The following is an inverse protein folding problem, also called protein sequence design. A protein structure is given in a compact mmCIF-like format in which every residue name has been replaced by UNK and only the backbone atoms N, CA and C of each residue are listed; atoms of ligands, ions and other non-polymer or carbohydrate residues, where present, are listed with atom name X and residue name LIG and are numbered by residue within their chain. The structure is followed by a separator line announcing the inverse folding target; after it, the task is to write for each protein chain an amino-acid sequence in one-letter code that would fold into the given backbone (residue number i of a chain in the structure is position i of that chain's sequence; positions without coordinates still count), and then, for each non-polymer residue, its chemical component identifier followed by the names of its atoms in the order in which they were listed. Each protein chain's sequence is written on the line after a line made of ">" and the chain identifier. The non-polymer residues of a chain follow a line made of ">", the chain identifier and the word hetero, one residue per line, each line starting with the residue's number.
data_IF_851223826190
#
_entry.id   IF_851223826190
#
_cell.length_a   1.000
_cell.length_b   1.000
_cell.length_c   1.000
_cell.angle_alpha   90.00
_cell.angle_beta   90.00
_cell.angle_gamma   90.00
#
_symmetry.space_group_name_H-M   'P 1'
#
loop_
_entity.id
_entity.type
_entity.pdbx_description
1 polymer ?
#
# COMPACT_ATOMS: atom_id res chain seq x y z
N UNK A 1 26.84 10.63 -8.31
CA UNK A 1 25.63 10.23 -8.58
C UNK A 1 24.36 10.75 -7.70
N UNK A 2 24.06 11.80 -7.77
CA UNK A 2 22.97 12.30 -7.14
C UNK A 2 22.72 13.84 -7.44
N UNK A 3 22.62 13.67 -8.69
CA UNK A 3 22.28 14.97 -9.22
C UNK A 3 20.62 15.45 -8.66
N UNK A 4 20.52 16.28 -8.03
CA UNK A 4 19.50 16.24 -6.74
C UNK A 4 18.47 17.01 -7.42
N UNK A 5 17.72 16.04 -8.41
CA UNK A 5 16.54 16.74 -8.96
C UNK A 5 15.61 17.12 -7.98
N UNK A 6 15.00 18.20 -8.03
CA UNK A 6 14.18 18.76 -6.90
C UNK A 6 12.64 18.54 -7.96
N UNK A 7 12.26 17.54 -7.84
CA UNK A 7 10.48 17.36 -8.01
C UNK A 7 9.97 17.85 -6.93
N UNK A 8 9.54 18.73 -7.31
CA UNK A 8 7.78 18.86 -6.74
C UNK A 8 6.91 18.20 -6.41
N UNK A 9 6.99 17.19 -5.19
CA UNK A 9 5.75 16.64 -5.03
C UNK A 9 4.36 16.71 -5.28
N UNK A 10 3.11 16.79 -6.13
CA UNK A 10 1.99 17.11 -6.15
C UNK A 10 1.32 16.37 -5.70
N UNK A 11 0.33 16.01 -4.54
CA UNK A 11 -1.03 15.08 -4.51
C UNK A 11 -2.51 15.62 -4.88
N UNK A 12 -2.74 15.03 -5.23
CA UNK A 12 -4.13 15.20 -6.03
C UNK A 12 -5.37 14.10 -5.61
N UNK A 13 -6.69 14.38 -5.95
CA UNK A 13 -7.70 13.78 -5.26
C UNK A 13 -8.05 12.17 -6.11
N UNK A 14 -8.39 11.07 -6.00
CA UNK A 14 -8.45 10.20 -6.60
C UNK A 14 -9.52 10.81 -8.01
N UNK A 15 -10.73 11.08 -8.07
CA UNK A 15 -11.17 11.53 -9.28
C UNK A 15 -10.69 13.30 -8.92
N UNK A 16 -9.86 13.54 -10.77
CA UNK A 16 -9.32 14.65 -10.74
C UNK A 16 -8.72 14.94 -12.49
N UNK A 17 -9.05 16.18 -12.88
CA UNK A 17 -8.60 16.15 -14.04
C UNK A 17 -7.01 16.97 -14.21
N UNK A 18 -6.37 15.69 -14.88
CA UNK A 18 -4.82 16.37 -14.90
C UNK A 18 -4.36 16.27 -16.24
N UNK A 19 -3.73 17.72 -16.32
CA UNK A 19 -2.62 17.56 -17.48
C UNK A 19 -1.75 17.60 -17.27
N UNK A 20 -0.56 16.68 -18.02
CA UNK A 20 0.55 16.28 -18.20
C UNK A 20 1.24 17.12 -19.30
N UNK A 21 3.10 17.09 -18.63
CA UNK A 21 3.65 17.70 -20.09
C UNK A 21 4.97 16.38 -20.36
N UNK A 22 5.08 16.32 -20.92
CA UNK A 22 6.31 15.71 -21.17
C UNK A 22 7.73 15.63 -19.92
N UNK A 23 7.67 14.83 -19.67
CA UNK A 23 8.86 14.60 -18.56
C UNK A 23 8.36 14.63 -17.05
N UNK A 24 6.98 14.60 -16.90
CA UNK A 24 6.29 14.17 -15.76
C UNK A 24 5.97 12.80 -15.34
N UNK A 25 6.30 12.59 -13.90
CA UNK A 25 6.38 11.28 -13.36
C UNK A 25 5.29 10.87 -12.57
N UNK A 26 4.12 9.95 -13.36
CA UNK A 26 3.53 9.74 -12.00
C UNK A 26 3.40 8.86 -10.87
N UNK A 27 3.29 8.87 -10.01
CA UNK A 27 3.25 7.82 -8.74
C UNK A 27 1.59 7.83 -8.84
N UNK A 28 0.95 5.94 -9.27
CA UNK A 28 -0.63 5.93 -9.56
C UNK A 28 -0.35 4.91 -7.99
N UNK A 29 -1.45 5.10 -7.30
CA UNK A 29 -2.14 4.04 -5.87
C UNK A 29 -2.88 4.08 -6.31
N UNK A 30 -3.48 2.26 -6.37
CA UNK A 30 -4.60 1.36 -6.90
C UNK A 30 -5.01 1.80 -5.32
N UNK A 31 -6.47 0.78 -5.55
CA UNK A 31 -6.94 0.57 -3.98
C UNK A 31 -6.79 -0.96 -3.91
N UNK A 32 -7.01 -1.73 -2.89
CA UNK A 32 -6.90 -2.76 -2.71
C UNK A 32 -8.50 -2.84 -2.96
N UNK A 33 -9.08 -4.73 -2.44
CA UNK A 33 -9.73 -4.72 -2.02
C UNK A 33 -10.77 -4.71 -0.75
N UNK A 34 -11.42 -4.66 -0.72
CA UNK A 34 -12.32 -5.28 0.63
C UNK A 34 -12.38 -6.70 1.45
N UNK A 35 -12.11 -6.34 2.99
CA UNK A 35 -12.14 -7.77 3.53
C UNK A 35 -13.17 -8.55 3.78
N UNK A 36 -13.21 -9.81 4.50
CA UNK A 36 -14.52 -10.57 4.02
C UNK A 36 -14.36 -11.17 5.76
N UNK A 37 -15.59 -11.39 6.41
CA UNK A 37 -15.49 -12.08 7.79
C UNK A 37 -14.87 -11.97 8.67
N UNK A 38 -14.54 -12.57 9.83
CA UNK A 38 -13.52 -11.60 10.95
C UNK A 38 -12.38 -11.72 11.07
N UNK A 39 -11.79 -10.91 10.91
CA UNK A 39 -9.91 -10.71 11.24
C UNK A 39 -9.77 -11.78 12.37
N UNK A 40 -10.18 -12.01 13.45
CA UNK A 40 -9.96 -13.02 14.52
C UNK A 40 -9.75 -14.88 14.11
N UNK A 41 -10.55 -14.75 12.79
CA UNK A 41 -11.03 -16.30 12.66
C UNK A 41 -10.11 -16.42 11.08
N UNK A 42 -8.75 -15.65 10.45
CA UNK A 42 -7.80 -15.77 9.82
C UNK A 42 -7.38 -16.39 10.11
N UNK A 43 -6.81 -17.40 9.30
CA UNK A 43 -5.69 -18.32 9.72
C UNK A 43 -4.46 -17.75 10.08
N UNK A 44 -3.37 -17.92 11.11
CA UNK A 44 -2.53 -17.35 11.38
C UNK A 44 -1.30 -17.44 10.27
N UNK A 45 -1.27 -19.03 10.03
CA UNK A 45 -0.50 -19.45 9.30
C UNK A 45 -0.45 -18.74 7.64
N UNK A 46 -2.36 -18.52 6.84
CA UNK A 46 -2.16 -17.37 5.79
C UNK A 46 -1.88 -16.40 6.21
N UNK A 47 -1.96 -15.49 7.41
CA UNK A 47 -0.96 -13.95 7.82
C UNK A 47 0.15 -13.98 7.62
N UNK A 48 1.03 -15.15 8.26
CA UNK A 48 2.21 -15.31 8.18
C UNK A 48 2.73 -15.19 6.56
N UNK A 49 2.25 -16.18 5.76
CA UNK A 49 2.26 -15.63 4.47
C UNK A 49 2.27 -14.61 3.75
N UNK A 50 1.59 -13.90 4.23
CA UNK A 50 1.39 -12.22 3.44
C UNK A 50 1.91 -11.57 3.92
N UNK A 51 2.68 -11.76 5.33
CA UNK A 51 3.84 -10.75 5.91
C UNK A 51 5.03 -11.29 4.78
N UNK A 52 5.39 -12.65 4.70
CA UNK A 52 6.72 -12.83 3.66
C UNK A 52 6.38 -12.83 2.67
N UNK A 53 5.66 -12.86 2.05
CA UNK A 53 5.38 -12.42 0.70
C UNK A 53 5.04 -10.99 0.20
N UNK A 54 5.26 -10.05 1.33
CA UNK A 54 4.90 -8.38 1.04
C UNK A 54 3.86 -7.76 0.63
N UNK A 55 2.92 -8.52 1.05
CA UNK A 55 1.25 -8.17 0.91
C UNK A 55 1.01 -7.64 2.27
N UNK A 56 1.39 -7.85 3.19
CA UNK A 56 0.81 -7.57 4.08
C UNK A 56 2.66 -6.82 5.48
N UNK A 57 2.44 -6.09 5.69
CA UNK A 57 3.57 -5.30 6.64
C UNK A 57 3.82 -5.68 8.07
N UNK A 58 4.88 -6.14 8.67
CA UNK A 58 4.32 -6.93 9.70
C UNK A 58 3.94 -5.79 10.96
N UNK A 59 4.07 -4.93 10.53
CA UNK A 59 3.59 -3.70 11.68
C UNK A 59 1.69 -3.59 11.71
N UNK A 60 1.73 -3.82 10.37
CA UNK A 60 0.07 -4.24 10.01
C UNK A 60 -0.31 -5.17 10.73
N UNK A 61 0.10 -6.38 10.52
CA UNK A 61 -0.38 -8.01 10.89
C UNK A 61 -0.39 -7.86 12.25
N UNK A 62 0.37 -7.20 12.95
CA UNK A 62 0.73 -7.11 14.52
C UNK A 62 -0.72 -6.88 14.91
N UNK A 63 -1.46 -5.60 14.01
CA UNK A 63 -2.42 -4.49 14.57
C UNK A 63 -3.84 -5.44 14.32
N UNK A 64 -3.77 -5.76 12.72
CA UNK A 64 -5.26 -6.07 12.40
C UNK A 64 -5.34 -7.76 12.88
N UNK A 65 -4.15 -8.75 13.03
CA UNK A 65 -4.62 -10.32 13.60
C UNK A 65 -3.73 -10.59 14.39
N UNK A 66 -3.96 -10.00 15.73
CA UNK A 66 -2.92 -10.34 16.77
C UNK A 66 -2.90 -11.33 17.18
N UNK A 67 -4.27 -12.28 17.34
CA UNK A 67 -3.62 -13.38 17.09
C UNK A 67 -2.87 -15.11 16.21
N UNK A 68 -2.23 -13.84 15.29
CA UNK A 68 -1.58 -14.50 14.28
C UNK A 68 -0.20 -15.19 14.70
N UNK A 69 0.10 -13.91 15.80
CA UNK A 69 1.55 -13.98 16.73
C UNK A 69 1.67 -14.27 17.83
#
# INVERSE_FOLDING_TARGET
>A
MQELLNYSERRFRSKDGLMLQKGDVLKIFTSGGAGYGLAAERDPGLVRRDVAEGNLSDAAARTAYPHAF
#
